data_IF_199377911942
#
_entry.id   IF_199377911942
#
_cell.length_a   1.000
_cell.length_b   1.000
_cell.length_c   1.000
_cell.angle_alpha   90.00
_cell.angle_beta   90.00
_cell.angle_gamma   90.00
#
_symmetry.space_group_name_H-M   'P 1'
#
loop_
_entity.id
_entity.type
_entity.pdbx_description
1 polymer ?
#
# COMPACT_ATOMS: atom_id res chain seq x y z
N UNK A 1 -9.88 -22.46 4.01
CA UNK A 1 -8.29 -21.82 4.90
C UNK A 1 -8.45 -20.62 5.17
N UNK A 2 -8.55 -19.62 5.82
CA UNK A 2 -8.23 -18.42 6.27
C UNK A 2 -7.21 -17.62 6.61
N UNK A 3 -6.61 -16.91 5.27
CA UNK A 3 -5.18 -16.08 5.57
C UNK A 3 -5.43 -14.67 5.97
N UNK A 4 -4.92 -14.00 6.71
CA UNK A 4 -4.88 -12.15 6.81
C UNK A 4 -3.28 -11.80 6.63
N UNK A 5 -3.42 -10.68 5.88
CA UNK A 5 -2.33 -10.03 5.22
C UNK A 5 -2.29 -8.52 6.34
N UNK A 6 -1.30 -8.63 6.99
CA UNK A 6 -0.94 -7.32 7.76
C UNK A 6 -0.08 -6.16 7.42
N UNK A 7 -0.03 -5.57 6.36
CA UNK A 7 0.81 -4.50 5.90
C UNK A 7 -0.45 -2.85 6.06
N UNK A 8 -0.07 -2.29 6.75
CA UNK A 8 -1.11 -1.12 6.98
C UNK A 8 -0.27 -0.01 6.15
N UNK A 9 0.62 0.20 5.77
CA UNK A 9 1.04 1.51 4.73
C UNK A 9 2.81 1.46 4.54
N UNK A 10 3.66 1.98 3.73
CA UNK A 10 3.09 2.84 3.08
C UNK A 10 2.72 2.10 1.91
N UNK A 11 2.38 3.08 1.19
CA UNK A 11 2.32 2.54 -0.70
C UNK A 11 2.69 2.17 -0.97
N UNK A 12 4.44 2.50 -0.93
CA UNK A 12 5.73 1.44 -1.81
C UNK A 12 5.54 -0.05 -1.06
N UNK A 13 5.41 0.25 0.15
CA UNK A 13 5.80 -1.45 1.12
C UNK A 13 4.23 -2.26 0.81
N UNK A 14 3.45 -1.72 0.68
CA UNK A 14 1.96 -2.49 0.08
C UNK A 14 2.19 -2.51 -1.32
N UNK A 15 2.84 -2.23 -2.15
CA UNK A 15 3.40 -2.59 -3.11
C UNK A 15 4.53 -3.72 -3.57
N UNK A 16 5.82 -3.66 -2.60
CA UNK A 16 6.81 -4.72 -2.23
C UNK A 16 5.98 -5.86 -1.89
N UNK A 17 4.57 -5.95 -1.10
CA UNK A 17 4.22 -6.79 -0.38
C UNK A 17 3.02 -7.50 -1.57
N UNK A 18 2.59 -7.17 -2.56
CA UNK A 18 2.08 -7.77 -3.60
C UNK A 18 2.49 -8.69 -4.36
N UNK A 19 3.95 -8.89 -4.43
CA UNK A 19 4.44 -10.24 -4.92
C UNK A 19 4.30 -11.39 -3.94
N UNK A 20 4.47 -11.02 -2.24
CA UNK A 20 4.05 -11.87 -1.42
C UNK A 20 2.41 -12.56 -1.53
N UNK A 21 1.82 -11.73 -2.14
CA UNK A 21 -0.04 -11.92 -2.01
C UNK A 21 -0.07 -13.20 -3.09
N UNK A 22 0.48 -12.53 -4.27
CA UNK A 22 0.90 -13.48 -5.42
C UNK A 22 1.33 -15.06 -5.25
N UNK A 23 2.58 -14.71 -4.49
CA UNK A 23 3.52 -16.54 -4.10
C UNK A 23 1.84 -17.03 -2.96
N UNK A 24 1.52 -16.10 -1.96
CA UNK A 24 -0.03 -17.19 -1.20
C UNK A 24 -1.03 -17.32 -2.29
N UNK A 25 -1.05 -16.70 -2.99
CA UNK A 25 -2.49 -17.13 -3.78
C UNK A 25 -2.20 -18.42 -4.52
N UNK A 26 -1.45 -18.71 -5.41
CA UNK A 26 -0.70 -19.65 -6.39
C UNK A 26 -0.45 -21.19 -5.06
N UNK A 27 0.12 -20.62 -4.32
CA UNK A 27 0.24 -21.59 -2.84
C UNK A 27 -0.91 -22.31 -2.19
N UNK A 28 -1.81 -21.43 -2.04
CA UNK A 28 -2.84 -21.65 -1.48
C UNK A 28 -4.66 -20.99 -2.80
N UNK A 29 -4.69 -22.19 -3.21
CA UNK A 29 -5.59 -21.27 -4.90
C UNK A 29 -7.05 -21.16 -4.09
N UNK A 30 -7.51 -22.27 -3.01
CA UNK A 30 -8.68 -21.88 -2.65
C UNK A 30 -8.70 -21.50 -1.14
N UNK A 31 -7.71 -20.65 -0.64
CA UNK A 31 -7.56 -19.66 0.44
C UNK A 31 -8.41 -18.57 0.66
N UNK A 32 -9.12 -18.47 1.55
CA UNK A 32 -10.00 -16.80 1.76
C UNK A 32 -8.47 -16.18 2.32
N UNK A 33 -7.78 -15.01 1.46
CA UNK A 33 -7.31 -13.89 1.88
C UNK A 33 -8.08 -12.58 1.75
N UNK A 34 -7.41 -12.40 3.46
CA UNK A 34 -8.18 -10.99 3.52
C UNK A 34 -6.85 -10.51 3.83
N UNK A 35 -6.91 -8.71 2.89
CA UNK A 35 -5.62 -7.89 3.75
C UNK A 35 -5.98 -6.82 4.80
N UNK A 36 -5.50 -6.37 5.65
CA UNK A 36 -5.39 -5.57 6.68
C UNK A 36 -4.91 -3.98 6.07
N UNK A 37 -4.89 -3.10 5.48
CA UNK A 37 -4.71 -1.68 5.07
C UNK A 37 -5.11 -0.62 5.48
N UNK A 38 -4.56 0.62 5.59
CA UNK A 38 -4.62 2.06 5.87
C UNK A 38 -5.56 2.88 5.26
N UNK A 39 -6.68 3.66 5.08
CA UNK A 39 -7.19 4.33 3.99
C UNK A 39 -6.45 4.99 3.08
N UNK A 40 -5.18 5.22 3.08
CA UNK A 40 -3.53 5.90 2.54
C UNK A 40 -3.12 5.16 1.32
N UNK A 41 -3.43 4.01 1.29
CA UNK A 41 -3.14 2.60 0.66
C UNK A 41 -4.23 1.41 0.41
N UNK A 42 -5.47 2.05 0.33
CA UNK A 42 -6.64 0.77 0.44
C UNK A 42 -6.75 0.96 -1.26
N UNK A 43 -6.50 2.41 -1.91
CA UNK A 43 -7.26 2.09 -3.07
C UNK A 43 -6.24 1.19 -4.49
N UNK A 44 -4.94 0.56 -3.86
CA UNK A 44 -4.27 -0.39 -4.46
C UNK A 44 -4.93 -1.66 -4.40
N UNK A 45 -6.05 -2.29 -3.12
CA UNK A 45 -6.01 -3.33 -2.96
C UNK A 45 -7.60 -3.50 -2.69
N UNK A 46 -8.13 -2.71 -3.10
CA UNK A 46 -9.60 -2.26 -3.21
C UNK A 46 -10.27 -3.50 -4.49
N UNK A 47 -11.25 -4.42 -4.37
CA UNK A 47 -11.51 -4.93 -5.78
C UNK A 47 -10.23 -5.57 -6.42
N UNK A 48 -9.13 -6.03 -5.88
CA UNK A 48 -7.89 -6.56 -6.61
C UNK A 48 -7.99 -8.23 -6.20
N UNK A 49 -8.09 -8.87 -7.56
CA UNK A 49 -8.70 -10.03 -7.92
C UNK A 49 -8.21 -11.50 -6.99
N UNK A 50 -6.23 -11.19 -6.38
CA UNK A 50 -6.23 -12.26 -5.70
C UNK A 50 -6.39 -12.09 -4.17
N UNK A 51 -7.73 -10.93 -3.53
CA UNK A 51 -7.82 -10.92 -2.76
C UNK A 51 -9.73 -10.97 -2.56
N UNK A 52 -9.77 -12.03 -1.49
CA UNK A 52 -11.46 -12.13 -1.06
C UNK A 52 -11.85 -11.07 -0.33
N UNK A 53 -11.02 -10.16 0.35
CA UNK A 53 -11.17 -9.20 1.31
C UNK A 53 -10.48 -8.09 1.46
N UNK A 54 -11.11 -7.00 1.36
CA UNK A 54 -9.79 -5.61 2.08
C UNK A 54 -10.31 -5.45 3.38
N UNK A 55 -9.88 -4.99 4.53
CA UNK A 55 -9.92 -4.54 5.91
C UNK A 55 -9.00 -2.84 6.14
N UNK A 56 -10.20 -1.93 5.47
CA UNK A 56 -10.07 -0.70 5.35
C UNK A 56 -9.83 -0.20 6.83
N UNK A 57 -8.82 -0.42 7.56
CA UNK A 57 -8.78 0.68 8.64
C UNK A 57 -8.53 1.77 8.89
N UNK A 58 -9.49 3.04 9.61
CA UNK A 58 -9.58 4.26 9.63
C UNK A 58 -8.69 4.39 10.89
N UNK A 59 -7.88 4.52 11.39
CA UNK A 59 -7.32 4.19 12.69
C UNK A 59 -6.47 5.62 12.80
N UNK A 60 -5.82 6.51 11.14
CA UNK A 60 -5.64 7.85 11.42
C UNK A 60 -6.60 8.64 11.72
N UNK A 61 -7.63 8.51 11.22
CA UNK A 61 -9.40 9.52 11.49
C UNK A 61 -9.51 9.09 12.85
N UNK A 62 -10.06 8.05 13.22
CA UNK A 62 -9.92 7.48 14.31
C UNK A 62 -9.62 8.50 15.90
N UNK A 63 -8.07 7.97 15.64
CA UNK A 63 -7.10 8.69 16.82
C UNK A 63 -7.61 10.34 16.36
N UNK A 64 -7.33 10.74 15.42
CA UNK A 64 -7.47 12.36 15.23
C UNK A 64 -8.63 12.66 15.73
N UNK A 65 -10.20 12.31 15.45
CA UNK A 65 -11.12 12.42 15.83
C UNK A 65 -11.13 12.08 17.53
N UNK A 66 -10.73 11.16 17.95
CA UNK A 66 -11.07 10.92 19.77
C UNK A 66 -9.86 11.83 20.41
N UNK A 67 -8.97 12.44 19.67
CA UNK A 67 -8.05 13.37 19.99
C UNK A 67 -8.83 14.74 20.31
N UNK A 68 -9.01 15.14 18.97
CA UNK A 68 -10.37 16.27 18.98
C UNK A 68 -11.41 16.41 19.81
N UNK A 69 -11.89 15.25 20.17
CA UNK A 69 -12.96 15.25 21.10
C UNK A 69 -14.32 15.50 20.16
N UNK A 70 -14.58 14.89 19.12
CA UNK A 70 -15.22 14.67 18.33
C UNK A 70 -16.22 13.15 18.19
N UNK A 71 -17.47 13.30 18.49
CA UNK A 71 -18.39 12.74 18.53
C UNK A 71 -17.82 11.10 18.83
N UNK A 72 -17.54 11.17 20.11
CA UNK A 72 -16.36 9.96 20.47
C UNK A 72 -17.61 8.33 20.38
N UNK A 73 -18.49 8.39 20.45
CA UNK A 73 -19.68 7.46 20.47
C UNK A 73 -19.71 6.72 18.75
N UNK A 74 -19.37 8.16 18.00
CA UNK A 74 -19.51 7.54 16.32
C UNK A 74 -18.18 6.49 16.41
N UNK A 75 -17.14 7.13 16.89
CA UNK A 75 -15.84 6.76 16.46
C UNK A 75 -15.56 5.12 16.95
N UNK A 76 -16.25 5.42 18.25
CA UNK A 76 -16.47 3.85 19.23
C UNK A 76 -16.86 2.72 18.34
N UNK A 77 -18.31 2.86 18.25
CA UNK A 77 -18.90 2.49 17.03
C UNK A 77 -18.28 1.83 15.72
N UNK A 78 -17.84 2.75 15.22
CA UNK A 78 -16.69 2.46 13.70
C UNK A 78 -15.85 1.25 14.00
N UNK A 79 -15.27 1.69 15.30
CA UNK A 79 -13.80 0.69 16.02
C UNK A 79 -14.73 -0.34 15.91
N UNK A 80 -15.71 -0.88 17.00
CA UNK A 80 -16.72 -1.63 16.81
C UNK A 80 -17.09 -2.84 15.86
N UNK A 81 -17.36 -1.72 14.60
CA UNK A 81 -17.79 -2.45 13.47
C UNK A 81 -16.83 -2.57 12.99
N UNK A 82 -15.43 -2.25 12.67
CA UNK A 82 -14.14 -2.71 11.90
C UNK A 82 -13.85 -4.06 12.97
N UNK A 83 -14.19 -3.69 14.09
CA UNK A 83 -13.42 -4.85 14.94
C UNK A 83 -14.01 -6.91 14.54
N UNK A 84 -15.08 -6.69 14.14
CA UNK A 84 -16.86 -7.23 14.22
C UNK A 84 -16.05 -7.90 12.59
N UNK A 85 -16.06 -7.06 11.73
CA UNK A 85 -15.82 -7.31 10.80
C UNK A 85 -14.20 -8.28 10.30
N UNK A 86 -13.70 -7.60 11.06
CA UNK A 86 -12.41 -8.75 11.35
C UNK A 86 -12.29 -9.93 12.11
N UNK A 87 -12.97 -10.42 12.97
CA UNK A 87 -13.46 -11.19 13.41
C UNK A 87 -14.64 -11.95 12.92
N UNK A 88 -14.90 -11.65 11.91
CA UNK A 88 -16.43 -12.74 11.07
C UNK A 88 -15.91 -14.09 10.80
N UNK A 89 -14.72 -13.93 10.69
CA UNK A 89 -14.19 -15.42 10.15
C UNK A 89 -12.80 -15.58 10.96
N UNK A 90 -12.57 -16.97 11.55
CA UNK A 90 -11.17 -17.45 12.55
C UNK A 90 -10.69 -17.14 11.13
N UNK A 91 -9.08 -17.03 10.92
CA UNK A 91 -7.95 -17.19 11.11
C UNK A 91 -6.99 -18.09 10.99
N UNK A 92 -6.56 -19.04 10.30
CA UNK A 92 -5.51 -19.96 10.73
C UNK A 92 -4.19 -19.42 10.50
N UNK A 93 -4.31 -18.46 9.63
CA UNK A 93 -2.64 -17.97 9.34
C UNK A 93 -2.88 -16.28 9.40
N UNK A 94 -2.71 -15.26 10.04
CA UNK A 94 -1.70 -14.08 10.05
C UNK A 94 -0.41 -13.85 9.87
N UNK A 95 -0.25 -12.75 8.89
CA UNK A 95 1.11 -12.67 8.47
C UNK A 95 1.19 -11.07 8.85
N UNK A 96 2.31 -10.87 9.72
CA UNK A 96 2.29 -9.34 9.92
C UNK A 96 3.46 -9.19 9.40
N UNK A 97 3.78 -8.41 7.87
CA UNK A 97 4.52 -7.93 6.92
C UNK A 97 5.09 -6.63 7.72
N UNK A 98 4.29 -6.24 8.64
CA UNK A 98 4.36 -4.01 8.69
C UNK A 98 5.35 -4.18 10.11
N UNK A 99 5.23 -5.21 10.97
CA UNK A 99 6.27 -5.51 12.47
C UNK A 99 6.10 -3.89 13.29
N UNK A 100 5.28 -3.47 13.46
CA UNK A 100 4.89 -2.05 14.21
C UNK A 100 4.01 -2.32 15.21
N UNK A 101 3.56 -1.21 16.10
CA UNK A 101 3.07 -1.78 17.06
C UNK A 101 1.74 -1.95 17.17
N UNK A 102 1.09 -0.62 15.63
CA UNK A 102 -0.24 -0.57 15.40
C UNK A 102 -0.33 -1.64 14.31
N UNK A 103 0.71 -2.24 13.80
CA UNK A 103 -0.27 -3.72 12.96
C UNK A 103 -0.50 -5.02 14.10
N UNK A 104 0.82 -5.08 15.04
CA UNK A 104 0.38 -5.63 16.56
C UNK A 104 -0.86 -5.81 17.03
N UNK A 105 -1.30 -4.82 17.28
CA UNK A 105 -2.89 -4.44 18.12
C UNK A 105 -3.85 -5.35 17.24
N UNK A 106 -3.78 -5.26 15.54
CA UNK A 106 -4.62 -5.50 14.86
C UNK A 106 -4.21 -7.48 14.39
N UNK A 107 -3.30 -7.77 14.60
CA UNK A 107 -3.06 -8.95 14.69
C UNK A 107 -3.50 -9.88 15.86
N UNK A 108 -3.35 -9.04 17.36
CA UNK A 108 -3.40 -9.42 18.62
C UNK A 108 -5.18 -9.98 18.10
N UNK A 109 -5.93 -8.45 18.18
CA UNK A 109 -7.08 -8.45 17.73
C UNK A 109 -7.57 -9.54 16.73
N UNK A 110 -7.04 -9.43 16.12
CA UNK A 110 -7.65 -10.68 14.84
C UNK A 110 -7.87 -12.00 15.44
N UNK A 111 -7.23 -12.28 16.64
CA UNK A 111 -7.35 -14.33 17.24
C UNK A 111 -6.88 -15.36 15.98
N UNK A 112 -5.82 -14.68 15.01
CA UNK A 112 -5.79 -16.20 14.28
C UNK A 112 -4.50 -16.98 15.40
N UNK A 113 -5.15 -18.33 14.28
CA UNK A 113 -4.13 -19.88 15.28
C UNK A 113 -2.91 -19.20 15.27
N UNK A 114 -2.19 -19.40 13.91
CA UNK A 114 -0.84 -19.14 13.32
C UNK A 114 -0.59 -17.56 13.60
N UNK A 115 0.53 -16.87 14.01
CA UNK A 115 0.68 -15.59 14.05
C UNK A 115 1.95 -15.58 13.34
N UNK A 116 2.38 -15.34 12.33
CA UNK A 116 3.75 -15.61 11.35
C UNK A 116 4.50 -14.09 11.18
N UNK A 117 5.57 -13.76 11.48
CA UNK A 117 6.30 -12.30 11.43
C UNK A 117 7.71 -12.52 11.01
N UNK A 118 8.38 -11.31 11.49
CA UNK A 118 10.07 -11.21 11.88
C UNK A 118 9.85 -11.07 13.24
N UNK A 119 10.77 -12.01 13.55
CA UNK A 119 11.74 -11.73 15.27
C UNK A 119 12.17 -10.63 15.42
N UNK A 120 12.08 -9.48 14.84
CA UNK A 120 12.21 -7.99 15.24
C UNK A 120 11.10 -7.87 15.96
N UNK A 121 11.83 -6.73 17.42
CA UNK A 121 11.15 -6.56 18.70
C UNK A 121 10.58 -5.11 18.54
N UNK A 122 10.88 -4.69 17.36
CA UNK A 122 10.51 -3.01 16.52
C UNK A 122 8.91 -2.57 17.15
N UNK A 123 9.15 -1.77 18.02
CA UNK A 123 7.55 -1.07 19.00
C UNK A 123 7.18 -2.36 19.80
N UNK A 124 7.86 -3.49 20.17
CA UNK A 124 6.95 -4.69 20.57
C UNK A 124 6.27 -5.77 19.80
N UNK A 125 6.65 -5.13 18.30
CA UNK A 125 5.90 -6.20 17.89
C UNK A 125 5.81 -7.59 17.30
N UNK A 126 6.89 -8.19 17.76
CA UNK A 126 7.20 -9.79 17.95
C UNK A 126 6.52 -10.03 18.98
N UNK A 127 6.03 -9.53 19.92
CA UNK A 127 5.35 -10.11 21.25
C UNK A 127 4.41 -10.72 20.81
N UNK A 128 3.51 -10.61 20.14
CA UNK A 128 2.25 -10.96 19.62
C UNK A 128 2.42 -11.79 18.70
N UNK A 129 3.31 -12.37 18.06
CA UNK A 129 3.44 -13.68 17.15
C UNK A 129 4.01 -14.68 17.74
N UNK A 130 2.91 -15.74 17.34
CA UNK A 130 3.51 -17.25 17.83
C UNK A 130 4.39 -17.67 17.18
N UNK A 131 4.61 -17.27 15.64
CA UNK A 131 5.83 -17.87 14.75
C UNK A 131 6.99 -17.08 14.39
N UNK A 132 7.87 -17.07 14.06
CA UNK A 132 9.04 -15.65 14.20
C UNK A 132 10.12 -16.21 12.75
N UNK A 133 10.65 -15.54 12.17
CA UNK A 133 11.21 -15.58 11.15
C UNK A 133 12.31 -14.79 11.45
N UNK A 134 13.94 -14.84 11.17
CA UNK A 134 14.67 -13.86 11.15
C UNK A 134 14.25 -12.82 10.14
N UNK A 135 15.01 -11.20 10.36
CA UNK A 135 14.84 -10.40 9.55
C UNK A 135 16.19 -9.95 9.31
N UNK A 136 15.98 -10.25 7.62
CA UNK A 136 17.46 -9.98 6.83
C UNK A 136 17.58 -8.38 6.21
N UNK A 137 17.45 -7.45 6.77
CA UNK A 137 17.98 -5.78 6.68
C UNK A 137 19.16 -5.81 5.43
N UNK A 138 19.57 -6.53 5.31
CA UNK A 138 20.63 -6.72 3.98
C UNK A 138 19.70 -7.05 2.89
N UNK A 139 18.62 -7.32 2.80
CA UNK A 139 17.88 -7.80 1.89
C UNK A 139 17.06 -6.25 0.99
N UNK A 140 16.52 -6.55 -0.18
CA UNK A 140 15.80 -5.78 -0.73
C UNK A 140 14.52 -6.04 -0.31
N UNK A 141 13.55 -5.23 0.11
CA UNK A 141 12.12 -5.18 0.91
C UNK A 141 11.64 -6.07 0.19
N UNK A 142 11.43 -6.09 -0.93
CA UNK A 142 10.29 -7.61 -1.41
C UNK A 142 11.17 -8.76 -1.55
N UNK A 143 12.43 -9.26 -1.33
CA UNK A 143 13.05 -10.32 -1.66
C UNK A 143 13.01 -10.70 0.53
N UNK A 144 13.00 -9.93 0.80
CA UNK A 144 12.45 -9.60 2.82
C UNK A 144 10.97 -10.07 2.84
N UNK A 145 10.16 -10.05 1.78
CA UNK A 145 9.11 -10.06 2.56
C UNK A 145 8.55 -11.60 2.09
N UNK A 146 9.10 -11.73 0.71
CA UNK A 146 8.60 -13.53 0.17
C UNK A 146 9.29 -14.25 1.19
N UNK A 147 10.55 -14.14 1.64
CA UNK A 147 10.58 -14.76 3.17
C UNK A 147 9.45 -15.68 3.86
N UNK A 148 8.53 -15.04 4.32
CA UNK A 148 7.49 -15.54 5.13
C UNK A 148 6.73 -16.21 4.02
N UNK A 149 6.22 -16.05 3.17
CA UNK A 149 5.36 -17.32 1.75
C UNK A 149 6.47 -18.30 1.83
N UNK A 150 7.76 -18.40 2.06
CA UNK A 150 8.87 -19.22 1.26
C UNK A 150 8.84 -20.06 3.22
N UNK A 151 8.79 -19.66 4.07
CA UNK A 151 8.36 -20.20 5.22
C UNK A 151 7.68 -21.24 5.22
N UNK A 152 6.35 -20.71 4.59
CA UNK A 152 4.96 -21.38 4.81
C UNK A 152 4.97 -22.03 3.68
N UNK A 153 6.36 -22.88 2.64
CA UNK A 153 6.40 -23.39 1.40
C UNK A 153 6.00 -23.34 0.32
N UNK A 154 6.01 -22.13 0.08
CA UNK A 154 5.29 -21.51 -1.45
C UNK A 154 6.62 -21.38 -2.00
N UNK A 155 6.72 -21.81 -3.04
CA UNK A 155 7.36 -22.03 -4.73
C UNK A 155 7.04 -20.44 -5.22
N UNK A 156 8.51 -19.90 -4.91
CA UNK A 156 8.98 -18.62 -5.50
C UNK A 156 10.24 -18.63 -6.36
N UNK A 157 9.57 -18.22 -7.96
CA UNK A 157 11.00 -17.82 -8.67
C UNK A 157 11.24 -16.45 -9.01
N UNK A 158 10.76 -16.04 -9.16
CA UNK A 158 10.16 -14.31 -9.22
C UNK A 158 9.42 -13.45 -8.71
N UNK A 159 9.83 -12.22 -8.29
CA UNK A 159 8.57 -11.64 -7.96
C UNK A 159 7.98 -10.77 -9.00
N UNK A 160 6.39 -11.04 -8.19
CA UNK A 160 5.70 -10.59 -9.83
C UNK A 160 4.26 -9.22 -9.11
N UNK A 161 4.57 -8.67 -9.70
CA UNK A 161 3.76 -7.50 -8.87
C UNK A 161 2.02 -7.08 -9.67
N UNK A 162 1.07 -7.90 -8.83
CA UNK A 162 0.21 -7.75 -9.54
C UNK A 162 -0.68 -6.73 -9.43
N UNK A 163 -0.62 -5.79 -10.21
CA UNK A 163 -0.89 -4.69 -9.71
C UNK A 163 -2.35 -4.78 -10.78
N UNK A 164 -3.64 -4.69 -9.74
CA UNK A 164 -5.16 -5.02 -10.40
C UNK A 164 -5.56 -3.26 -11.54
N UNK A 165 -5.37 -3.37 -12.59
CA UNK A 165 -5.61 -2.70 -13.32
C UNK A 165 -7.06 -3.06 -14.07
N UNK A 166 -8.02 -2.15 -13.65
CA UNK A 166 -9.52 -2.31 -14.43
C UNK A 166 -9.57 -1.27 -15.35
N UNK A 167 -10.57 -1.64 -16.78
CA UNK A 167 -10.95 -0.44 -17.61
C UNK A 167 -11.52 0.52 -17.54
N UNK A 168 -12.25 0.55 -15.93
CA UNK A 168 -12.51 2.03 -15.40
C UNK A 168 -11.15 3.24 -14.82
N UNK A 169 -10.00 2.36 -14.63
CA UNK A 169 -8.77 3.12 -14.34
C UNK A 169 -8.44 3.59 -15.52
N UNK A 170 -8.49 3.13 -16.59
CA UNK A 170 -7.70 3.57 -17.84
C UNK A 170 -9.03 4.59 -18.72
N UNK A 171 -10.42 4.57 -18.64
CA UNK A 171 -11.15 5.75 -18.88
C UNK A 171 -11.02 6.75 -18.29
N UNK A 172 -10.73 6.56 -16.48
CA UNK A 172 -10.45 7.72 -15.72
C UNK A 172 -9.09 8.44 -16.47
N UNK A 173 -8.46 7.91 -16.51
CA UNK A 173 -7.03 8.50 -17.11
C UNK A 173 -7.09 9.16 -18.86
N UNK A 174 -8.13 8.75 -19.35
CA UNK A 174 -8.48 9.46 -20.68
C UNK A 174 -9.22 10.54 -20.22
N UNK A 175 -9.86 10.32 -19.63
CA UNK A 175 -10.97 11.39 -18.85
C UNK A 175 -10.28 12.48 -18.61
N UNK A 176 -9.02 12.29 -17.57
CA UNK A 176 -8.40 13.38 -16.82
C UNK A 176 -7.87 13.70 -18.52
N UNK A 177 -7.07 13.48 -19.01
CA UNK A 177 -6.60 14.04 -20.07
C UNK A 177 -7.04 14.59 -21.33
N UNK A 178 -8.06 14.18 -21.15
CA UNK A 178 -9.30 15.07 -22.43
C UNK A 178 -9.29 16.04 -22.15
N UNK A 179 -10.19 16.33 -20.47
CA UNK A 179 -10.53 17.27 -19.63
C UNK A 179 -9.01 18.49 -19.93
N UNK A 180 -7.88 17.89 -19.57
CA UNK A 180 -7.08 19.16 -19.70
C UNK A 180 -6.36 19.64 -20.83
N UNK A 181 -7.50 18.83 -22.03
CA UNK A 181 -6.96 19.28 -23.61
C UNK A 181 -5.37 18.83 -23.91
N UNK A 182 -4.54 17.38 -22.81
CA UNK A 182 -3.81 16.53 -23.59
C UNK A 182 -3.61 16.02 -24.84
N UNK A 183 -2.80 16.48 -26.11
CA UNK A 183 -2.43 15.40 -27.04
C UNK A 183 -2.25 14.50 -26.35
N UNK A 184 -2.83 13.33 -26.81
CA UNK A 184 -1.62 12.18 -26.13
C UNK A 184 -1.34 10.82 -27.73
N UNK A 185 -1.19 11.52 -28.52
CA UNK A 185 -1.09 11.01 -30.23
C UNK A 185 0.51 10.65 -30.34
N UNK A 186 1.32 11.26 -29.62
CA UNK A 186 2.30 10.83 -29.62
C UNK A 186 3.06 10.23 -28.43
N UNK A 187 1.71 9.46 -27.36
CA UNK A 187 2.04 9.14 -26.12
C UNK A 187 2.90 10.63 -25.24
N UNK A 188 2.65 10.42 -24.00
CA UNK A 188 2.97 11.63 -22.64
C UNK A 188 4.16 11.12 -21.45
N UNK A 189 4.64 12.16 -21.08
CA UNK A 189 6.06 11.93 -19.57
C UNK A 189 5.28 11.65 -18.83
N UNK A 190 4.43 11.24 -17.94
CA UNK A 190 4.59 11.63 -16.25
C UNK A 190 6.20 11.94 -15.36
N UNK A 191 5.46 12.70 -15.05
CA UNK A 191 6.35 13.58 -13.80
C UNK A 191 5.67 13.42 -12.22
N UNK A 192 6.48 13.04 -11.49
CA UNK A 192 5.94 13.02 -10.32
C UNK A 192 7.30 13.67 -9.36
N UNK A 193 7.24 15.08 -9.18
CA UNK A 193 8.17 15.88 -8.55
C UNK A 193 7.97 16.08 -7.28
N UNK A 194 6.86 15.18 -6.42
CA UNK A 194 6.68 15.49 -4.86
C UNK A 194 7.19 14.39 -4.14
N UNK A 195 7.72 14.42 -3.05
CA UNK A 195 8.37 13.51 -2.17
C UNK A 195 8.09 13.79 -0.56
N UNK A 196 7.60 12.90 -0.37
CA UNK A 196 7.44 13.06 1.43
C UNK A 196 8.44 14.14 2.52
N UNK A 197 9.46 13.53 1.97
CA UNK A 197 11.22 14.23 2.55
C UNK A 197 11.47 15.10 1.73
N UNK A 198 11.62 16.84 2.55
CA UNK A 198 12.30 17.78 1.28
C UNK A 198 13.66 17.35 1.26
N UNK A 199 14.60 16.80 1.68
CA UNK A 199 16.08 16.37 1.25
C UNK A 199 15.99 15.22 -0.08
N UNK A 200 15.14 14.32 -0.49
CA UNK A 200 14.41 13.88 -1.79
C UNK A 200 13.86 14.71 -2.86
N UNK A 201 13.29 15.46 -2.78
CA UNK A 201 12.73 16.66 -3.92
C UNK A 201 13.96 16.79 -4.49
N UNK A 202 14.06 16.63 -5.66
CA UNK A 202 14.84 17.23 -6.93
C UNK A 202 14.80 18.81 -7.20
N UNK A 203 16.10 19.13 -7.70
CA UNK A 203 15.59 21.16 -8.10
C UNK A 203 14.65 21.35 -8.69
N UNK A 204 13.56 22.56 -8.99
CA UNK A 204 12.60 22.96 -9.11
C UNK A 204 12.84 23.34 -11.09
N UNK A 205 14.14 23.95 -11.04
CA UNK A 205 14.67 24.68 -12.38
C UNK A 205 15.17 23.41 -13.10
N UNK A 206 15.26 22.57 -12.53
CA UNK A 206 16.16 21.24 -13.31
C UNK A 206 15.17 20.76 -13.43
N UNK A 207 13.82 20.47 -12.77
CA UNK A 207 12.82 19.72 -13.23
C UNK A 207 12.14 20.32 -14.61
N UNK A 208 11.91 21.35 -14.26
CA UNK A 208 11.38 22.85 -15.27
C UNK A 208 12.15 22.49 -16.22
N UNK A 209 13.66 22.46 -17.07
CA UNK A 209 14.21 22.39 -18.06
C UNK A 209 14.76 20.92 -18.36
N UNK A 210 14.23 19.83 -17.42
CA UNK A 210 13.99 18.52 -18.16
C UNK A 210 12.47 18.42 -19.23
N UNK A 211 11.57 19.31 -18.54
CA UNK A 211 10.48 19.51 -18.55
C UNK A 211 10.29 20.28 -20.37
N UNK A 212 10.94 20.89 -20.46
CA UNK A 212 10.43 21.75 -21.28
C UNK A 212 11.57 21.28 -22.61
N UNK A 213 12.71 20.24 -22.45
CA UNK A 213 13.74 19.25 -23.34
C UNK A 213 12.54 18.46 -24.01
N UNK A 214 11.72 18.05 -23.25
CA UNK A 214 10.65 16.71 -23.33
C UNK A 214 9.84 17.57 -24.34
N UNK A 215 8.84 18.37 -24.03
CA UNK A 215 8.48 19.39 -25.37
C UNK A 215 8.71 19.60 -26.36
N UNK A 216 9.95 20.36 -26.05
CA UNK A 216 10.60 20.77 -27.49
C UNK A 216 11.46 19.76 -28.13
N UNK A 217 12.20 18.84 -27.93
CA UNK A 217 12.64 17.75 -28.69
C UNK A 217 12.01 16.02 -28.82
N UNK A 218 11.39 16.26 -27.73
CA UNK A 218 10.05 14.89 -28.10
C UNK A 218 9.22 15.21 -28.36
N UNK A 219 8.62 16.49 -28.66
CA UNK A 219 7.59 16.65 -29.13
C UNK A 219 5.74 15.67 -28.47
N UNK A 220 6.67 15.63 -26.68
CA UNK A 220 5.65 14.85 -26.34
C UNK A 220 5.06 15.94 -24.87
N UNK A 221 3.58 15.46 -24.72
CA UNK A 221 3.38 16.27 -23.54
C UNK A 221 3.86 15.63 -22.37
N UNK A 222 3.86 16.53 -21.27
CA UNK A 222 4.24 16.42 -20.22
C UNK A 222 3.27 16.58 -19.12
N UNK A 223 2.97 15.49 -17.97
CA UNK A 223 1.76 15.31 -17.23
C UNK A 223 2.27 15.22 -15.85
N UNK A 224 2.21 15.72 -14.99
CA UNK A 224 2.14 15.73 -13.48
C UNK A 224 1.46 15.39 -12.64
N UNK A 225 1.90 14.51 -11.91
CA UNK A 225 1.08 13.26 -10.34
C UNK A 225 1.57 13.56 -9.79
N UNK A 226 1.18 13.35 -8.60
CA UNK A 226 0.82 13.75 -7.38
C UNK A 226 0.39 14.78 -6.71
N UNK A 227 -0.42 14.79 -5.78
CA UNK A 227 -0.88 16.33 -4.67
C UNK A 227 0.24 17.87 -4.97
N UNK A 228 -0.32 19.13 -4.94
CA UNK A 228 0.62 20.02 -4.99
C UNK A 228 -0.29 21.14 -5.76
N UNK A 229 -1.32 21.83 -4.41
CA UNK A 229 -2.21 22.83 -5.15
C UNK A 229 -1.06 24.10 -4.87
N UNK A 230 0.03 24.19 -3.82
CA UNK A 230 0.56 25.33 -3.54
C UNK A 230 2.63 24.85 -3.25
N UNK A 231 2.58 23.52 -3.97
CA UNK A 231 3.85 23.01 -3.73
C UNK A 231 4.94 22.84 -5.48
N UNK A 232 5.91 21.88 -5.02
CA UNK A 232 6.70 21.59 -6.50
C UNK A 232 6.17 22.02 -7.21
N UNK A 233 5.19 21.51 -7.93
CA UNK A 233 4.20 21.19 -9.22
C UNK A 233 3.71 22.66 -9.43
N UNK A 234 3.38 23.31 -9.19
CA UNK A 234 3.15 24.85 -8.91
C UNK A 234 4.00 24.91 -9.26
N UNK A 235 5.25 25.60 -8.39
CA UNK A 235 6.62 26.18 -8.68
C UNK A 235 7.37 25.77 -9.75
N UNK A 236 7.47 24.78 -10.27
CA UNK A 236 7.97 24.05 -11.24
C UNK A 236 6.94 24.70 -12.70
N UNK A 237 6.29 24.65 -12.84
CA UNK A 237 5.55 25.22 -14.03
C UNK A 237 5.06 26.63 -14.15
N UNK A 238 5.64 27.49 -12.97
CA UNK A 238 5.94 29.10 -13.14
C UNK A 238 7.28 29.42 -13.56
N UNK A 239 8.59 28.45 -13.76
CA UNK A 239 9.57 28.58 -14.25
C UNK A 239 9.41 28.30 -16.18
#
# INVERSE_FOLDING_TARGET
MNILIVKLSAIGDVIHTLPSLAALRRCYPQAHISWAVEEAASDLLVDHPMLDRVLVSRRKSWVRDLREGRNRAAVLREIGGFLRTLRDRPYEIVIDFHGLFKSAVLVLLSRGKRRLGYDSLQEGSGLVLSEKIPEDMGKHAVDRYLDLPRHLGCAISKPEFPIALQEAHFKRVRELLAAKAVDTTRGFVAVSPVAYWETKLWDEAKFAAVCDRIVGELGRPVVFTGESPEGPISRIRSL
#
